data_IF_839765223073
#
_entry.id   IF_839765223073
#
_cell.length_a   1.000
_cell.length_b   1.000
_cell.length_c   1.000
_cell.angle_alpha   90.00
_cell.angle_beta   90.00
_cell.angle_gamma   90.00
#
_symmetry.space_group_name_H-M   'P 1'
#
loop_
_entity.id
_entity.type
_entity.pdbx_description
1 polymer ?
#
# COMPACT_ATOMS: atom_id res chain seq x y z
N UNK A 1 15.32 -15.54 31.11
CA UNK A 1 15.51 -15.19 29.74
C UNK A 1 13.81 -15.56 28.95
N UNK A 2 13.20 -16.50 29.09
CA UNK A 2 12.14 -16.95 28.48
C UNK A 2 11.42 -15.96 28.86
N UNK A 3 11.00 -15.45 30.32
CA UNK A 3 10.17 -14.51 30.57
C UNK A 3 9.88 -13.01 29.98
N UNK A 4 11.30 -12.75 29.45
CA UNK A 4 11.28 -11.45 28.91
C UNK A 4 10.72 -11.49 27.53
N UNK A 5 11.10 -12.55 26.91
CA UNK A 5 10.98 -12.61 25.10
C UNK A 5 9.55 -12.97 25.20
N UNK A 6 8.69 -13.76 26.01
CA UNK A 6 7.05 -13.56 25.94
C UNK A 6 6.55 -12.20 25.81
N UNK A 7 7.13 -11.39 27.24
CA UNK A 7 6.37 -10.29 27.48
C UNK A 7 6.68 -9.78 26.25
N UNK A 8 7.29 -9.08 25.52
CA UNK A 8 8.04 -8.66 23.96
C UNK A 8 7.49 -8.95 23.05
N UNK A 9 6.91 -10.66 23.04
CA UNK A 9 6.21 -10.66 21.89
C UNK A 9 4.57 -10.50 21.84
N UNK A 10 4.06 -10.36 23.38
CA UNK A 10 2.88 -9.82 23.56
C UNK A 10 2.66 -8.34 23.74
N UNK A 11 4.63 -7.54 23.99
CA UNK A 11 4.17 -6.36 23.55
C UNK A 11 3.88 -5.96 22.09
N UNK A 12 4.53 -6.43 21.37
CA UNK A 12 4.87 -5.92 20.09
C UNK A 12 3.11 -6.57 19.00
N UNK A 13 2.57 -7.45 19.68
CA UNK A 13 1.29 -8.21 19.51
C UNK A 13 -0.38 -6.42 19.80
N UNK A 14 0.18 -6.39 21.39
CA UNK A 14 -0.79 -5.71 21.92
C UNK A 14 -0.35 -4.23 20.92
N UNK A 15 0.67 -3.57 20.17
CA UNK A 15 0.90 -2.48 19.41
C UNK A 15 0.10 -2.43 18.31
N UNK A 16 0.48 -3.69 17.57
CA UNK A 16 -0.36 -3.98 16.50
C UNK A 16 -1.83 -4.16 16.53
N UNK A 17 -2.49 -4.74 17.65
CA UNK A 17 -3.77 -4.52 17.81
C UNK A 17 -4.15 -3.62 18.03
N UNK A 18 -3.74 -2.55 18.53
CA UNK A 18 -3.74 -0.93 18.76
C UNK A 18 -3.99 -0.35 17.71
N UNK A 19 -2.82 -0.41 17.17
CA UNK A 19 -3.14 0.32 15.71
C UNK A 19 -3.92 -0.67 14.54
N UNK A 20 -4.20 -1.64 14.78
CA UNK A 20 -5.35 -1.81 13.82
C UNK A 20 -6.75 -1.44 13.68
N UNK A 21 -6.95 -1.31 15.62
CA UNK A 21 -8.10 -0.89 15.65
C UNK A 21 -7.94 1.05 15.86
N UNK A 22 -6.91 1.42 15.88
CA UNK A 22 -7.18 2.30 15.32
C UNK A 22 -7.13 2.97 13.92
N UNK A 23 -6.84 2.19 12.99
CA UNK A 23 -6.60 2.24 11.71
C UNK A 23 -8.40 1.68 11.51
N UNK A 24 -8.84 0.96 11.90
CA UNK A 24 -10.64 0.65 11.62
C UNK A 24 -11.50 1.41 12.00
N UNK A 25 -11.17 2.01 12.86
CA UNK A 25 -12.02 3.74 13.45
C UNK A 25 -11.75 4.81 12.73
N UNK A 26 -10.58 4.64 12.04
CA UNK A 26 -10.34 5.72 10.96
C UNK A 26 -10.99 5.36 9.63
N UNK A 27 -11.10 4.56 9.39
CA UNK A 27 -11.55 3.96 7.96
C UNK A 27 -13.03 3.99 7.94
N UNK A 28 -13.89 3.36 9.69
CA UNK A 28 -15.34 3.92 9.63
C UNK A 28 -15.69 5.13 9.58
N UNK A 29 -15.19 6.28 10.35
CA UNK A 29 -15.35 7.41 10.22
C UNK A 29 -15.17 8.01 8.89
N UNK A 30 -14.23 8.08 8.57
CA UNK A 30 -13.88 8.41 7.07
C UNK A 30 -15.08 8.03 6.02
N UNK A 31 -15.70 6.94 5.83
CA UNK A 31 -16.40 6.16 5.48
C UNK A 31 -15.87 4.96 4.32
N UNK A 32 -14.05 4.95 4.60
CA UNK A 32 -13.69 4.06 3.75
C UNK A 32 -13.94 2.74 3.93
N UNK A 33 -14.66 1.79 5.37
CA UNK A 33 -15.39 0.74 4.54
C UNK A 33 -16.16 0.75 4.05
N UNK A 34 -16.97 1.11 3.54
CA UNK A 34 -18.07 1.33 2.73
C UNK A 34 -17.53 0.69 1.51
N UNK A 35 -18.70 -0.44 0.67
CA UNK A 35 -18.15 -0.96 -0.59
C UNK A 35 -18.62 0.39 -1.30
N UNK A 36 -17.24 0.21 -2.75
CA UNK A 36 -17.57 1.18 -3.97
C UNK A 36 -18.16 0.84 -4.62
N UNK A 37 -18.78 -0.53 -4.67
CA UNK A 37 -19.33 -1.25 -6.33
C UNK A 37 -21.00 -0.63 -6.40
N UNK A 38 -21.75 -0.08 -5.38
CA UNK A 38 -22.86 1.16 -6.13
C UNK A 38 -22.38 2.35 -6.57
N UNK A 39 -20.86 2.78 -6.80
CA UNK A 39 -20.22 3.67 -7.81
C UNK A 39 -20.11 3.02 -8.92
N UNK A 40 -19.56 1.61 -9.12
CA UNK A 40 -18.86 1.06 -10.56
C UNK A 40 -19.80 -0.06 -11.26
N UNK A 41 -20.79 0.31 -10.74
CA UNK A 41 -22.56 -0.80 -11.36
C UNK A 41 -23.59 -0.23 -11.88
N UNK A 42 -23.85 -0.84 -12.86
CA UNK A 42 -24.83 -0.01 -13.69
C UNK A 42 -26.35 -0.40 -12.64
N UNK A 43 -27.51 -0.36 -13.51
CA UNK A 43 -28.94 -0.21 -12.88
C UNK A 43 -29.40 -1.86 -12.62
N UNK A 44 -28.54 -3.01 -13.48
CA UNK A 44 -28.57 -4.25 -13.14
C UNK A 44 -27.75 -4.50 -12.02
N UNK A 45 -26.76 -3.87 -11.56
CA UNK A 45 -26.25 -4.19 -10.37
C UNK A 45 -24.73 -5.05 -11.28
N UNK A 46 -24.70 -4.90 -12.41
CA UNK A 46 -23.44 -5.22 -13.01
C UNK A 46 -22.33 -4.20 -13.14
N UNK A 47 -20.89 -4.67 -13.05
CA UNK A 47 -19.84 -3.62 -13.17
C UNK A 47 -19.57 -3.36 -14.43
N UNK A 48 -19.62 -1.87 -14.80
CA UNK A 48 -19.34 -1.04 -15.77
C UNK A 48 -18.13 -0.44 -15.77
N UNK A 49 -17.54 -0.50 -17.15
CA UNK A 49 -16.27 0.31 -17.17
C UNK A 49 -15.89 1.61 -16.97
N UNK A 50 -17.36 1.64 -18.04
CA UNK A 50 -17.56 3.62 -17.85
C UNK A 50 -18.15 4.18 -16.80
N UNK A 51 -18.57 3.35 -15.68
CA UNK A 51 -18.73 4.06 -14.78
C UNK A 51 -17.24 3.51 -13.65
N UNK A 52 -17.02 2.67 -13.74
CA UNK A 52 -14.98 2.45 -13.37
C UNK A 52 -14.05 4.02 -13.79
N UNK A 53 -14.35 4.26 -15.17
CA UNK A 53 -13.82 5.57 -15.75
C UNK A 53 -14.11 6.70 -15.02
N UNK A 54 -15.62 6.87 -14.63
CA UNK A 54 -16.53 8.12 -14.33
C UNK A 54 -16.15 7.83 -12.80
N UNK A 55 -15.82 7.33 -11.85
CA UNK A 55 -15.54 6.77 -10.76
C UNK A 55 -14.04 7.81 -10.75
N UNK A 56 -12.82 6.89 -11.28
CA UNK A 56 -11.48 7.57 -10.75
C UNK A 56 -11.46 8.56 -11.43
N UNK A 57 -12.23 8.95 -12.66
CA UNK A 57 -12.34 10.78 -12.71
C UNK A 57 -12.73 11.64 -11.45
N UNK A 58 -14.07 11.50 -11.53
CA UNK A 58 -14.63 11.98 -10.15
C UNK A 58 -13.39 12.14 -8.73
N UNK A 59 -12.77 10.71 -8.54
CA UNK A 59 -11.90 10.84 -7.44
C UNK A 59 -10.56 12.05 -7.87
N UNK A 60 -9.77 11.81 -9.13
CA UNK A 60 -8.93 12.50 -9.33
C UNK A 60 -9.16 14.02 -9.70
N UNK A 61 -10.14 14.34 -9.92
CA UNK A 61 -10.83 15.56 -10.20
C UNK A 61 -10.89 16.20 -9.03
N UNK A 62 -11.27 15.78 -7.77
CA UNK A 62 -11.61 16.07 -6.71
C UNK A 62 -10.57 16.40 -6.01
N UNK A 63 -9.56 15.67 -6.06
CA UNK A 63 -8.21 16.11 -5.39
C UNK A 63 -7.42 16.82 -5.94
N UNK A 64 -7.53 17.06 -6.95
CA UNK A 64 -7.10 18.19 -7.78
C UNK A 64 -7.69 19.72 -7.32
N UNK A 65 -9.34 19.82 -8.08
CA UNK A 65 -9.27 20.62 -6.69
C UNK A 65 -9.36 21.86 -5.71
N UNK A 66 -9.30 20.18 -4.79
CA UNK A 66 -8.80 20.32 -2.88
C UNK A 66 -7.25 21.24 -3.25
N UNK A 67 -6.53 20.02 -4.35
CA UNK A 67 -5.12 20.08 -4.10
C UNK A 67 -4.88 21.83 -4.31
N UNK A 68 -5.60 22.36 -5.63
CA UNK A 68 -5.27 24.33 -5.82
C UNK A 68 -6.33 24.96 -4.93
N UNK A 69 -6.89 24.28 -4.62
CA UNK A 69 -7.57 25.65 -4.12
C UNK A 69 -6.85 25.45 -2.06
N UNK A 70 -6.09 24.61 -1.74
CA UNK A 70 -5.31 24.93 -0.45
C UNK A 70 -4.01 24.69 -1.10
N UNK A 71 -3.57 24.82 -1.90
CA UNK A 71 -1.84 25.29 -2.39
C UNK A 71 -0.86 23.87 -2.01
N UNK A 72 -1.95 22.33 -1.83
CA UNK A 72 -1.45 21.09 -1.84
C UNK A 72 0.25 20.93 -2.81
N UNK A 73 -0.22 21.20 -4.49
CA UNK A 73 0.21 20.75 -5.08
C UNK A 73 2.18 21.69 -5.06
N UNK A 74 2.18 23.45 -4.48
CA UNK A 74 3.09 23.76 -4.18
C UNK A 74 3.80 23.84 -3.33
N UNK A 75 3.10 24.40 -2.56
CA UNK A 75 3.79 25.18 -0.51
C UNK A 75 3.40 24.06 0.43
N UNK A 76 2.43 23.45 0.17
CA UNK A 76 1.67 22.45 0.91
C UNK A 76 2.07 20.90 1.85
N UNK A 77 2.30 20.18 0.06
CA UNK A 77 2.59 19.35 -0.23
C UNK A 77 3.88 18.66 -0.55
N UNK A 78 4.12 18.74 -1.93
CA UNK A 78 5.10 18.59 -3.08
C UNK A 78 6.12 19.66 -2.94
N UNK A 79 7.57 19.64 -2.21
CA UNK A 79 8.46 19.87 -2.38
C UNK A 79 9.39 20.52 -3.89
N UNK A 80 9.13 19.44 -4.45
CA UNK A 80 9.10 19.30 -5.99
C UNK A 80 8.56 19.69 -7.01
N UNK A 81 7.27 19.79 -6.72
CA UNK A 81 5.87 20.11 -7.29
C UNK A 81 6.07 21.95 -7.74
N UNK A 82 6.37 22.59 -8.73
CA UNK A 82 6.26 24.39 -8.60
C UNK A 82 5.13 24.56 -9.41
N UNK A 83 4.65 24.04 -9.49
CA UNK A 83 2.44 24.13 -10.62
C UNK A 83 1.22 24.37 -9.21
N UNK A 84 0.68 25.19 -9.65
CA UNK A 84 -0.34 25.38 -9.14
C UNK A 84 -1.43 24.33 -9.06
N UNK A 85 -1.12 22.99 -9.88
CA UNK A 85 -2.07 22.28 -9.80
C UNK A 85 -1.45 20.55 -10.45
N UNK A 86 -1.90 19.54 -9.89
CA UNK A 86 -1.12 18.22 -10.24
C UNK A 86 -0.54 17.89 -11.30
N UNK A 87 0.77 17.31 -11.32
CA UNK A 87 1.42 17.17 -12.86
C UNK A 87 0.57 15.99 -13.31
N UNK A 88 0.41 16.51 -14.71
CA UNK A 88 0.17 15.43 -15.31
C UNK A 88 0.35 13.70 -15.56
N UNK A 89 1.58 13.79 -15.25
CA UNK A 89 2.47 12.14 -14.72
C UNK A 89 1.52 11.55 -13.67
N UNK A 90 1.41 12.57 -12.38
CA UNK A 90 0.61 12.68 -11.19
C UNK A 90 -0.84 11.82 -11.58
N UNK A 91 -1.13 12.89 -12.32
CA UNK A 91 -3.07 12.64 -12.88
C UNK A 91 -3.40 11.05 -13.53
N UNK A 92 -2.03 10.57 -14.55
CA UNK A 92 -2.14 9.45 -15.13
C UNK A 92 -2.25 8.73 -14.17
N UNK A 93 -0.84 8.58 -13.34
CA UNK A 93 -0.24 7.55 -12.57
C UNK A 93 -1.67 7.27 -11.29
N UNK A 94 -1.55 8.00 -10.65
CA UNK A 94 -3.25 8.00 -9.73
C UNK A 94 -4.65 7.43 -10.34
N UNK A 95 -4.57 7.63 -11.93
CA UNK A 95 -5.69 6.52 -12.68
C UNK A 95 -5.72 5.89 -13.04
N UNK A 96 -4.35 5.04 -13.18
CA UNK A 96 -4.20 4.15 -13.89
C UNK A 96 -3.58 3.31 -11.97
N UNK A 97 -3.58 3.37 -11.09
CA UNK A 97 -3.13 2.79 -9.85
C UNK A 97 -4.94 2.67 -9.54
N UNK A 98 -5.71 3.42 -9.15
CA UNK A 98 -7.24 3.33 -9.33
C UNK A 98 -7.45 2.54 -10.06
N UNK A 99 -7.70 2.64 -11.30
CA UNK A 99 -8.26 1.24 -12.25
C UNK A 99 -7.79 0.41 -11.63
N UNK A 100 -6.46 -0.40 -11.89
CA UNK A 100 -5.55 -1.36 -11.31
C UNK A 100 -6.00 -1.95 -9.90
N UNK A 101 -6.23 -0.93 -8.38
CA UNK A 101 -6.44 -1.44 -7.61
C UNK A 101 -7.85 -2.22 -7.71
N UNK A 102 -8.98 -1.44 -8.13
CA UNK A 102 -10.45 -1.96 -8.31
C UNK A 102 -10.40 -3.38 -9.45
N UNK A 103 -9.64 -3.74 -10.29
CA UNK A 103 -9.94 -4.75 -11.07
C UNK A 103 -9.19 -5.63 -9.83
N UNK A 104 -7.83 -5.86 -9.33
CA UNK A 104 -7.63 -6.26 -8.18
C UNK A 104 -8.89 -6.99 -7.28
N UNK A 105 -9.08 -5.76 -6.68
CA UNK A 105 -10.28 -5.91 -5.95
C UNK A 105 -11.31 -6.51 -5.89
N UNK A 106 -11.82 -6.56 -7.47
CA UNK A 106 -12.51 -7.19 -8.04
C UNK A 106 -12.61 -9.06 -8.52
N UNK A 107 -11.48 -9.16 -8.78
CA UNK A 107 -10.85 -10.49 -8.96
C UNK A 107 -9.88 -11.17 -7.89
N UNK A 108 -10.17 -10.40 -6.70
CA UNK A 108 -9.25 -11.13 -5.67
C UNK A 108 -10.76 -11.82 -4.74
N UNK A 109 -10.90 -12.93 -4.51
CA UNK A 109 -12.19 -13.77 -3.76
C UNK A 109 -11.43 -13.97 -2.05
N UNK A 110 -10.53 -13.55 -2.14
CA UNK A 110 -9.53 -14.29 -0.42
C UNK A 110 -10.01 -12.97 0.18
N UNK A 111 -10.34 -11.40 0.21
CA UNK A 111 -10.05 -10.28 1.12
C UNK A 111 -11.07 -10.81 2.41
N UNK A 112 -11.95 -11.90 2.32
CA UNK A 112 -13.07 -11.78 3.13
C UNK A 112 -12.57 -13.44 3.64
N UNK A 113 -11.77 -13.07 4.91
CA UNK A 113 -11.10 -14.64 5.54
C UNK A 113 -11.88 -15.20 6.20
N UNK A 114 -12.29 -16.58 5.70
CA UNK A 114 -13.42 -17.50 5.80
C UNK A 114 -13.41 -17.17 7.47
N UNK A 115 -13.86 -16.79 8.67
CA UNK A 115 -14.58 -16.70 9.90
C UNK A 115 -15.14 -15.51 10.65
N UNK A 116 -15.06 -14.38 9.84
CA UNK A 116 -15.51 -13.15 10.52
C UNK A 116 -16.72 -12.07 9.89
N UNK A 117 -17.59 -11.98 9.74
CA UNK A 117 -18.70 -10.79 9.74
C UNK A 117 -19.10 -10.17 8.96
N UNK A 118 -19.67 -10.23 7.98
CA UNK A 118 -20.52 -9.43 7.06
C UNK A 118 -19.32 -7.94 7.04
N UNK A 119 -18.61 -7.87 6.56
CA UNK A 119 -17.85 -7.17 5.56
C UNK A 119 -18.09 -6.57 3.99
N UNK A 120 -18.26 -5.61 3.87
CA UNK A 120 -18.50 -5.55 2.78
C UNK A 120 -17.20 -5.69 1.50
N UNK A 121 -17.53 -6.48 0.70
CA UNK A 121 -16.98 -7.03 -0.64
C UNK A 121 -16.36 -5.37 -1.12
N UNK A 122 -15.23 -5.48 -1.22
CA UNK A 122 -14.69 -3.95 -2.24
C UNK A 122 -15.07 -2.56 -1.55
N UNK A 123 -14.09 -2.81 -0.93
CA UNK A 123 -14.08 -1.61 -0.09
C UNK A 123 -13.14 -0.33 -0.55
N UNK A 124 -13.31 1.11 -0.18
CA UNK A 124 -12.36 2.14 -0.15
C UNK A 124 -10.92 2.01 0.58
N UNK A 125 -11.06 1.43 1.53
CA UNK A 125 -10.23 1.07 2.72
C UNK A 125 -9.09 -0.02 1.86
N UNK A 126 -9.48 -1.06 1.17
CA UNK A 126 -8.99 -1.70 0.09
C UNK A 126 -8.13 -1.18 -0.89
N UNK A 127 -8.41 -0.13 -1.29
CA UNK A 127 -7.86 0.69 -2.36
C UNK A 127 -6.59 1.34 -1.79
N UNK A 128 -7.02 1.61 -0.72
CA UNK A 128 -5.87 2.54 0.39
C UNK A 128 -4.61 1.99 0.51
N UNK A 129 -5.31 0.12 1.08
CA UNK A 129 -4.10 -0.96 1.66
C UNK A 129 -3.08 -0.89 0.23
N UNK A 130 -4.09 -0.98 -1.04
CA UNK A 130 -3.19 -1.31 -1.90
C UNK A 130 -2.04 -0.66 -2.58
N UNK A 131 -2.28 1.00 -1.67
CA UNK A 131 -1.38 2.11 -1.91
C UNK A 131 -0.43 1.81 -1.01
N UNK A 132 -0.96 1.66 0.47
CA UNK A 132 -0.21 1.77 1.48
C UNK A 132 1.07 0.27 1.66
N UNK A 133 1.09 -0.66 0.84
CA UNK A 133 1.95 -1.40 0.65
C UNK A 133 2.96 -1.38 -0.47
N UNK A 134 2.80 -0.26 -1.47
CA UNK A 134 3.96 0.18 -2.40
C UNK A 134 4.92 0.90 -1.49
N UNK A 135 6.08 0.51 -2.33
CA UNK A 135 7.39 1.23 -1.92
C UNK A 135 6.81 2.90 -1.96
N UNK A 136 7.68 3.46 -1.54
CA UNK A 136 8.37 5.12 -1.81
C UNK A 136 9.63 5.14 -2.00
N UNK A 137 10.14 6.24 -2.72
CA UNK A 137 11.73 6.95 -3.26
C UNK A 137 11.87 5.79 -3.56
N UNK A 138 12.92 5.42 -3.39
CA UNK A 138 14.29 4.06 -3.83
C UNK A 138 14.10 3.21 -3.04
N UNK A 139 13.12 2.87 -2.56
CA UNK A 139 12.39 1.52 -1.76
C UNK A 139 11.78 0.95 -2.65
N UNK A 140 11.07 1.60 -3.62
CA UNK A 140 10.02 1.34 -4.77
C UNK A 140 11.02 -0.16 -5.21
N UNK A 141 12.40 -0.01 -5.74
CA UNK A 141 13.18 -0.89 -6.62
C UNK A 141 13.62 -2.03 -5.97
N UNK A 142 12.87 -2.28 -4.48
CA UNK A 142 13.58 -3.68 -3.69
C UNK A 142 12.37 -4.57 -4.05
N UNK A 143 10.87 -3.83 -4.97
CA UNK A 143 10.26 -4.91 -5.96
C UNK A 143 11.02 -5.51 -6.89
N UNK A 144 11.78 -4.58 -7.82
CA UNK A 144 12.41 -5.09 -9.19
C UNK A 144 13.39 -6.20 -8.63
N UNK A 145 14.18 -5.77 -7.39
CA UNK A 145 15.30 -6.70 -7.24
C UNK A 145 14.66 -8.33 -6.82
N UNK A 146 13.45 -8.39 -6.21
CA UNK A 146 12.63 -9.06 -5.74
C UNK A 146 12.15 -10.05 -7.19
N UNK A 147 11.44 -9.48 -7.84
CA UNK A 147 10.73 -10.23 -9.04
C UNK A 147 11.70 -10.90 -10.03
N UNK A 148 13.44 -10.05 -9.95
CA UNK A 148 13.83 -10.17 -11.18
C UNK A 148 14.91 -11.57 -10.61
N UNK A 149 15.81 -11.63 -8.98
CA UNK A 149 16.24 -12.58 -8.84
C UNK A 149 15.30 -13.71 -7.90
N UNK A 150 14.53 -13.13 -7.49
CA UNK A 150 13.51 -14.55 -6.59
C UNK A 150 12.71 -15.04 -7.38
N UNK A 151 12.39 -14.46 -8.58
CA UNK A 151 11.20 -15.39 -9.68
C UNK A 151 9.76 -14.21 -9.16
N UNK A 152 9.51 -13.35 -8.31
CA UNK A 152 8.63 -12.72 -8.07
C UNK A 152 8.35 -11.52 -7.10
N UNK A 153 7.72 -10.65 -6.50
CA UNK A 153 7.01 -10.00 -5.67
C UNK A 153 6.94 -10.94 -4.68
N UNK A 154 7.79 -10.78 -3.84
CA UNK A 154 7.59 -11.57 -1.99
C UNK A 154 6.69 -10.72 -1.17
N UNK A 155 6.22 -9.84 -1.84
CA UNK A 155 5.13 -8.82 -0.93
C UNK A 155 3.55 -8.96 -1.43
N UNK A 156 2.61 -9.05 -1.00
CA UNK A 156 1.43 -8.96 -1.02
C UNK A 156 0.79 -7.56 -1.30
N UNK A 157 1.52 -6.98 -2.74
CA UNK A 157 0.93 -5.35 -2.72
C UNK A 157 0.69 -6.02 -4.32
N UNK A 158 -0.53 -4.50 -4.74
CA UNK A 158 -0.62 -4.21 -5.94
C UNK A 158 0.40 -4.80 -6.97
N UNK A 159 1.76 -4.26 -6.88
CA UNK A 159 2.54 -5.40 -7.88
C UNK A 159 2.41 -6.97 -8.70
N UNK A 160 2.39 -7.54 -6.94
CA UNK A 160 2.42 -8.91 -6.77
C UNK A 160 1.21 -9.22 -7.57
N UNK A 161 0.26 -8.76 -7.51
CA UNK A 161 -1.01 -8.92 -8.09
C UNK A 161 -1.27 -8.42 -9.57
N UNK A 162 -0.83 -7.83 -9.52
CA UNK A 162 -1.13 -7.35 -11.26
C UNK A 162 -0.01 -7.95 -12.28
N UNK A 163 0.86 -8.42 -11.75
CA UNK A 163 2.00 -9.32 -12.36
C UNK A 163 0.97 -10.52 -12.80
N UNK A 164 0.65 -11.04 -12.24
CA UNK A 164 0.25 -12.46 -12.51
C UNK A 164 -1.21 -12.22 -13.10
N UNK A 165 -1.82 -11.09 -12.65
CA UNK A 165 -2.79 -11.08 -13.76
C UNK A 165 -2.39 -10.33 -15.70
N UNK A 166 -1.39 -9.86 -15.19
CA UNK A 166 -0.64 -9.50 -16.74
C UNK A 166 0.00 -10.55 -17.45
N UNK A 167 0.87 -11.26 -16.57
CA UNK A 167 1.37 -12.96 -17.39
C UNK A 167 0.50 -13.70 -18.14
N UNK A 168 -0.78 -13.87 -17.23
CA UNK A 168 -2.51 -14.30 -17.35
C UNK A 168 -3.05 -14.05 -18.80
N UNK A 169 -2.78 -12.47 -18.75
CA UNK A 169 -3.76 -11.73 -19.48
C UNK A 169 -3.07 -11.66 -21.30
N UNK A 170 -1.53 -11.15 -20.92
CA UNK A 170 -1.20 -10.93 -21.81
C UNK A 170 0.11 -12.13 -22.41
N UNK A 171 0.17 -12.96 -21.72
CA UNK A 171 0.77 -14.07 -22.02
C UNK A 171 2.43 -13.88 -21.96
N UNK A 172 2.88 -12.83 -21.64
CA UNK A 172 4.03 -12.19 -21.72
C UNK A 172 4.83 -12.15 -19.97
N UNK A 173 6.57 -12.81 -20.01
CA UNK A 173 6.71 -12.59 -18.99
C UNK A 173 6.66 -11.46 -18.20
N UNK A 174 6.50 -10.81 -16.86
CA UNK A 174 6.76 -10.12 -16.47
C UNK A 174 8.11 -9.37 -16.60
N UNK A 175 9.25 -10.65 -16.78
CA UNK A 175 11.13 -10.05 -16.67
C UNK A 175 10.46 -9.46 -17.73
N UNK A 176 9.75 -9.56 -18.99
CA UNK A 176 10.53 -8.53 -20.20
C UNK A 176 10.31 -7.28 -19.78
N UNK A 177 9.63 -6.81 -18.95
CA UNK A 177 9.06 -5.80 -18.39
C UNK A 177 10.19 -4.81 -17.74
N UNK A 178 10.89 -5.52 -16.98
CA UNK A 178 11.87 -5.28 -16.33
C UNK A 178 13.26 -4.57 -17.10
N UNK A 179 13.62 -3.78 -17.23
CA UNK A 179 14.28 -2.36 -17.86
C UNK A 179 15.83 -2.50 -17.42
N UNK A 180 16.96 -2.58 -17.81
CA UNK A 180 18.15 -2.68 -17.84
C UNK A 180 18.17 -1.00 -16.26
N UNK A 181 17.80 0.05 -16.56
CA UNK A 181 17.77 0.73 -16.06
C UNK A 181 16.96 0.21 -14.52
N UNK A 182 16.11 -0.11 -14.38
CA UNK A 182 15.33 -0.59 -13.66
C UNK A 182 16.26 -1.54 -12.79
N UNK A 183 16.97 -2.41 -13.26
CA UNK A 183 17.99 -3.42 -12.54
C UNK A 183 19.25 -2.81 -12.33
N UNK A 184 20.26 -2.02 -13.07
CA UNK A 184 20.97 -1.02 -11.90
C UNK A 184 20.50 -0.49 -10.93
N UNK A 185 19.26 0.32 -10.55
CA UNK A 185 18.98 1.16 -9.88
C UNK A 185 18.72 0.41 -8.72
N UNK A 186 18.15 -0.95 -8.45
CA UNK A 186 17.41 -2.02 -7.89
C UNK A 186 19.30 -2.72 -7.23
N UNK A 187 19.92 -2.67 -8.15
CA UNK A 187 21.40 -3.91 -7.67
C UNK A 187 22.19 -2.14 -7.16
N UNK A 188 22.47 -1.29 -7.14
CA UNK A 188 22.75 -0.15 -6.51
C UNK A 188 22.09 0.35 -5.51
N UNK A 189 20.85 0.41 -5.12
CA UNK A 189 20.15 0.48 -3.47
C UNK A 189 20.91 -1.09 -2.54
N UNK A 190 21.03 -2.53 -3.18
CA UNK A 190 21.33 -2.95 -2.31
C UNK A 190 22.78 -3.44 -2.45
N UNK A 191 23.71 -2.52 -3.40
CA UNK A 191 25.03 -2.47 -3.01
C UNK A 191 25.30 -1.74 -1.51
N UNK A 192 24.22 -0.56 -1.64
CA UNK A 192 24.26 0.25 -0.35
C UNK A 192 23.97 -0.53 0.83
N UNK A 193 23.00 -1.62 0.82
CA UNK A 193 22.77 -2.18 2.00
C UNK A 193 23.80 -3.14 2.44
N UNK A 194 24.38 -3.52 1.11
CA UNK A 194 25.62 -4.76 1.35
C UNK A 194 26.74 -3.76 2.31
N UNK A 195 26.69 -2.67 1.79
CA UNK A 195 28.02 -1.64 2.22
C UNK A 195 27.64 -1.49 3.94
N UNK A 196 26.12 -1.40 4.26
CA UNK A 196 26.01 -0.72 5.37
C UNK A 196 26.22 -2.10 6.35
N UNK A 197 25.50 -3.31 5.64
CA UNK A 197 25.33 -4.28 6.55
C UNK A 197 26.82 -4.98 6.87
N UNK A 198 28.01 -4.43 5.79
CA UNK A 198 29.94 -5.21 5.33
C UNK A 198 30.05 -4.42 6.84
N UNK A 199 29.41 -2.97 7.32
CA UNK A 199 30.04 -2.28 8.16
C UNK A 199 30.37 -3.09 9.49
N UNK A 200 29.29 -4.10 9.89
CA UNK A 200 28.77 -4.61 10.98
C UNK A 200 28.34 -5.88 11.04
N UNK A 201 28.96 -6.66 10.53
CA UNK A 201 28.19 -7.93 9.80
C UNK A 201 29.36 -9.07 10.84
N UNK A 202 28.59 -9.74 11.74
CA UNK A 202 29.50 -10.72 12.56
C UNK A 202 28.82 -12.24 11.49
N UNK A 203 29.23 -13.23 11.71
CA UNK A 203 28.81 -14.05 10.37
C UNK A 203 27.80 -14.91 11.42
N UNK A 204 26.88 -15.33 11.07
CA UNK A 204 25.78 -16.31 11.67
C UNK A 204 26.69 -17.32 12.41
N UNK A 205 27.99 -17.50 12.38
CA UNK A 205 28.06 -18.70 12.90
C UNK A 205 29.73 -18.13 14.41
N UNK A 206 29.20 -17.21 14.57
CA UNK A 206 29.94 -15.68 15.56
C UNK A 206 28.48 -15.49 16.44
N UNK A 207 27.21 -15.73 16.14
CA UNK A 207 26.20 -15.44 17.20
C UNK A 207 26.00 -16.69 18.08
N UNK A 208 25.88 -16.47 18.95
CA UNK A 208 26.31 -17.29 20.09
C UNK A 208 24.40 -18.39 19.73
N UNK A 209 24.70 -19.96 20.10
CA UNK A 209 24.01 -21.24 19.74
C UNK A 209 22.02 -20.82 19.47
N UNK A 210 22.14 -19.74 20.66
CA UNK A 210 20.69 -19.66 21.20
C UNK A 210 20.18 -18.97 20.49
N UNK A 211 20.95 -17.76 19.70
CA UNK A 211 20.19 -17.20 18.98
C UNK A 211 20.54 -17.84 17.42
N UNK A 212 20.92 -18.51 16.85
CA UNK A 212 20.59 -19.30 15.84
C UNK A 212 19.97 -20.02 15.67
N UNK A 213 19.74 -21.13 16.70
CA UNK A 213 18.46 -22.06 17.16
C UNK A 213 17.11 -21.16 17.08
N UNK A 214 17.08 -19.80 17.20
CA UNK A 214 15.77 -18.68 17.13
C UNK A 214 15.65 -18.47 15.93
N UNK A 215 16.40 -18.51 15.03
CA UNK A 215 16.54 -18.19 14.07
C UNK A 215 16.56 -18.73 13.10
N UNK A 216 16.83 -20.00 13.31
CA UNK A 216 16.28 -21.37 12.44
C UNK A 216 15.17 -21.58 12.74
N UNK A 217 14.30 -21.95 14.18
CA UNK A 217 13.06 -21.27 14.45
C UNK A 217 11.95 -20.93 13.78
N UNK A 218 12.75 -19.37 13.41
CA UNK A 218 12.34 -18.07 12.72
C UNK A 218 11.79 -18.62 11.11
N UNK A 219 12.99 -19.36 10.99
CA UNK A 219 12.61 -19.55 9.02
C UNK A 219 12.08 -20.90 9.00
N UNK A 220 11.56 -21.67 9.98
CA UNK A 220 10.68 -22.50 9.50
C UNK A 220 9.21 -22.37 10.22
N UNK A 221 8.88 -21.43 11.18
CA UNK A 221 7.74 -20.42 11.24
C UNK A 221 7.30 -19.50 10.47
N UNK A 222 7.67 -18.86 10.07
CA UNK A 222 7.73 -18.11 8.48
C UNK A 222 7.42 -19.53 7.61
N UNK A 223 6.53 -20.28 7.66
CA UNK A 223 5.94 -20.88 6.25
C UNK A 223 5.48 -19.77 5.52
N UNK A 224 5.70 -19.60 3.94
CA UNK A 224 5.65 -18.64 3.42
C UNK A 224 4.33 -18.58 3.40
N UNK A 225 3.93 -17.14 3.80
CA UNK A 225 2.50 -17.10 2.56
C UNK A 225 2.73 -17.14 1.26
N UNK A 226 1.96 -18.47 1.19
CA UNK A 226 2.03 -18.97 0.22
C UNK A 226 1.35 -17.79 -1.15
N UNK A 227 1.64 -17.78 -1.99
CA UNK A 227 1.32 -16.12 -3.18
C UNK A 227 -0.48 -17.30 -3.22
N UNK A 228 -1.51 -16.54 -3.08
CA UNK A 228 -2.78 -17.30 -3.56
C UNK A 228 -2.52 -17.98 -4.49
N UNK A 229 -2.98 -19.33 -4.95
CA UNK A 229 -3.26 -19.90 -6.16
C UNK A 229 -4.15 -19.03 -6.69
N UNK A 230 -4.28 -17.79 -7.88
CA UNK A 230 -5.26 -17.42 -8.54
C UNK A 230 -6.38 -18.82 -8.97
N UNK A 231 -7.49 -18.86 -8.07
CA UNK A 231 -7.64 -19.86 -8.42
C UNK A 231 -9.15 -19.68 -8.52
N UNK A 232 -9.94 -19.04 -10.18
CA UNK A 232 -11.02 -18.93 -10.13
C UNK A 232 -11.44 -17.89 -11.10
N UNK A 233 -11.57 -17.78 -12.19
CA UNK A 233 -12.14 -16.44 -12.92
C UNK A 233 -12.03 -15.43 -13.22
N UNK A 234 -10.77 -15.19 -13.55
CA UNK A 234 -10.41 -13.62 -14.24
C UNK A 234 -11.45 -13.21 -15.28
N UNK A 235 -12.34 -13.31 -15.40
CA UNK A 235 -13.71 -12.14 -15.63
C UNK A 235 -12.66 -10.93 -16.17
N UNK A 236 -11.67 -10.24 -16.41
CA UNK A 236 -11.05 -9.01 -16.67
C UNK A 236 -11.48 -8.46 -18.08
N UNK A 237 -12.34 -7.60 -17.49
CA UNK A 237 -13.33 -6.94 -18.81
C UNK A 237 -12.34 -6.36 -19.40
N UNK A 238 -12.13 -6.19 -20.94
CA UNK A 238 -11.10 -6.02 -21.34
C UNK A 238 -9.47 -5.75 -21.18
N UNK A 239 -9.09 -7.00 -21.06
CA UNK A 239 -7.45 -7.77 -21.00
C UNK A 239 -6.01 -6.85 -21.52
N UNK A 240 -6.62 -5.96 -22.76
CA UNK A 240 -5.76 -5.18 -23.59
C UNK A 240 -5.83 -3.97 -22.49
N UNK A 241 -6.87 -3.24 -22.14
CA UNK A 241 -6.87 -2.37 -21.49
C UNK A 241 -6.31 -2.55 -20.00
N UNK A 242 -6.01 -3.42 -19.26
CA UNK A 242 -5.64 -4.22 -18.35
C UNK A 242 -4.53 -3.75 -18.50
N UNK A 243 -3.86 -4.65 -18.97
CA UNK A 243 -2.13 -4.45 -19.97
C UNK A 243 -1.38 -2.98 -19.76
N UNK A 244 -2.54 -2.68 -20.66
CA UNK A 244 -1.54 -1.18 -21.11
C UNK A 244 -1.70 0.05 -19.90
N UNK A 245 -2.52 -0.15 -19.08
CA UNK A 245 -2.53 0.95 -18.16
C UNK A 245 -1.41 0.13 -17.02
N UNK A 246 -1.42 -1.44 -17.25
CA UNK A 246 -0.49 -1.70 -16.18
C UNK A 246 0.84 -1.37 -16.59
N UNK A 247 1.53 -1.32 -18.06
CA UNK A 247 2.75 -1.03 -18.17
C UNK A 247 2.87 0.07 -18.15
N UNK A 248 1.91 1.51 -18.39
CA UNK A 248 2.13 2.40 -18.19
C UNK A 248 1.95 3.04 -16.59
N UNK A 249 1.73 2.23 -15.64
CA UNK A 249 1.64 2.40 -14.37
C UNK A 249 3.28 2.17 -13.92
N UNK A 250 3.86 0.66 -14.24
CA UNK A 250 4.94 0.29 -14.23
C UNK A 250 6.16 1.23 -14.38
N UNK A 251 6.07 1.94 -15.58
CA UNK A 251 6.81 2.79 -16.30
C UNK A 251 6.89 4.00 -15.72
N UNK A 252 5.52 4.17 -14.86
CA UNK A 252 5.83 5.78 -14.17
C UNK A 252 5.97 5.23 -12.54
N UNK A 253 5.71 4.42 -12.23
CA UNK A 253 6.27 3.40 -10.80
C UNK A 253 7.65 3.63 -10.40
N UNK A 254 8.30 3.10 -11.75
CA UNK A 254 9.68 2.90 -11.70
C UNK A 254 10.66 4.18 -12.25
N UNK A 255 10.16 5.46 -12.67
CA UNK A 255 10.61 6.32 -13.70
C UNK A 255 10.72 7.34 -12.26
N UNK A 256 11.59 8.65 -12.80
CA UNK A 256 11.93 9.80 -12.11
C UNK A 256 10.76 10.93 -12.30
N UNK A 257 9.97 10.12 -13.01
CA UNK A 257 8.98 11.41 -13.83
C UNK A 257 8.01 11.98 -12.20
N UNK A 258 7.59 11.16 -11.27
CA UNK A 258 6.71 10.92 -9.82
C UNK A 258 7.22 12.29 -9.59
N UNK A 259 7.18 13.06 -8.59
CA UNK A 259 7.53 13.86 -7.37
C UNK A 259 8.48 13.14 -6.11
N UNK A 260 9.79 13.23 -6.33
CA UNK A 260 10.85 12.95 -5.55
C UNK A 260 10.19 12.56 -3.64
N UNK A 261 9.28 13.35 -3.30
CA UNK A 261 8.97 13.55 -1.58
C UNK A 261 7.31 13.05 -1.86
N UNK A 262 6.50 12.42 -3.37
CA UNK A 262 5.74 11.92 -3.24
C UNK A 262 5.31 10.31 -2.32
N UNK A 263 4.52 10.77 -1.50
CA UNK A 263 3.82 9.68 -1.13
C UNK A 263 2.22 9.05 -0.91
N UNK A 264 2.35 7.96 -2.07
CA UNK A 264 1.68 7.96 -2.99
C UNK A 264 -0.18 7.22 -2.01
N UNK A 265 0.09 6.69 -0.75
CA UNK A 265 -0.73 5.97 0.47
C UNK A 265 -1.16 7.47 1.13
N UNK A 266 -0.61 8.37 1.45
CA UNK A 266 -1.27 9.47 1.72
C UNK A 266 -2.09 10.55 0.69
N UNK A 267 -1.49 10.43 -0.62
CA UNK A 267 -2.03 10.92 -1.52
C UNK A 267 -3.54 10.29 -2.13
N UNK A 268 -3.63 9.05 -2.23
CA UNK A 268 -4.53 8.17 -1.94
C UNK A 268 -5.76 8.45 -0.99
N UNK A 269 -5.14 7.75 0.20
CA UNK A 269 -5.66 8.64 1.22
C UNK A 269 -6.89 9.88 1.20
N UNK A 270 -6.19 10.76 1.11
CA UNK A 270 -7.00 11.99 1.36
C UNK A 270 -7.20 12.04 0.00
N UNK A 271 -7.47 11.33 -1.35
CA UNK A 271 -8.60 11.69 -2.29
C UNK A 271 -9.72 10.77 -2.49
N UNK A 272 -9.77 9.78 -1.31
CA UNK A 272 -10.58 9.05 -0.95
C UNK A 272 -11.64 9.83 -0.34
N UNK A 273 -10.94 10.38 0.56
CA UNK A 273 -11.62 11.11 2.00
C UNK A 273 -12.38 12.25 1.26
N UNK A 274 -11.77 12.97 0.46
CA UNK A 274 -12.53 14.01 -0.11
C UNK A 274 -13.33 13.62 -1.34
N UNK A 275 -13.50 12.83 -1.78
CA UNK A 275 -14.38 12.16 -2.37
C UNK A 275 -15.55 11.46 -1.61
N UNK A 276 -15.67 10.66 -0.58
CA UNK A 276 -16.14 10.57 0.71
C UNK A 276 -17.04 11.31 1.04
N UNK A 277 -16.47 12.67 1.56
CA UNK A 277 -16.92 14.25 2.28
C UNK A 277 -17.71 14.20 1.20
N UNK A 278 -17.74 14.63 -0.20
CA UNK A 278 -18.37 15.10 -0.99
C UNK A 278 -19.63 14.19 -1.29
N UNK A 279 -19.48 13.23 -1.00
CA UNK A 279 -21.04 12.01 -1.28
C UNK A 279 -21.53 11.84 0.03
N UNK A 280 -21.39 12.63 1.20
CA UNK A 280 -21.74 12.88 2.48
C UNK A 280 -21.64 11.22 3.54
N UNK A 281 -20.50 10.45 2.75
CA UNK A 281 -20.51 9.12 3.25
C UNK A 281 -19.15 9.34 4.32
N UNK A 282 -18.56 10.63 4.39
CA UNK A 282 -17.55 10.40 5.73
C UNK A 282 -18.47 11.15 6.79
N UNK A 283 -17.83 10.92 8.04
CA UNK A 283 -18.60 11.61 9.56
C UNK A 283 -17.78 13.06 9.53
N UNK A 284 -16.53 13.40 8.74
CA UNK A 284 -15.30 14.33 8.64
C UNK A 284 -16.00 15.76 8.50
N UNK A 285 -17.10 15.70 8.00
CA UNK A 285 -17.85 17.43 7.35
C UNK A 285 -18.50 17.89 8.49
N UNK A 286 -18.36 17.14 9.60
CA UNK A 286 -19.30 17.72 10.94
C UNK A 286 -17.75 17.82 11.79
N UNK A 287 -17.55 19.23 11.72
CA UNK A 287 -16.00 20.03 12.22
C UNK A 287 -16.35 20.06 13.99
N UNK A 288 -17.18 20.29 14.54
CA UNK A 288 -16.82 20.83 15.77
C UNK A 288 -16.56 19.86 16.49
N UNK A 289 -17.34 18.48 16.48
CA UNK A 289 -17.17 17.21 17.29
C UNK A 289 -15.81 16.21 16.84
N UNK A 290 -15.77 16.49 16.06
CA UNK A 290 -14.24 15.44 15.25
C UNK A 290 -13.46 15.86 15.30
N UNK A 291 -12.60 16.94 15.23
CA UNK A 291 -11.41 17.70 15.20
C UNK A 291 -10.74 17.17 16.24
N UNK A 292 -11.50 17.54 17.55
CA UNK A 292 -11.07 17.05 18.86
C UNK A 292 -10.57 15.34 19.33
N UNK A 293 -11.62 14.66 19.19
CA UNK A 293 -11.65 13.24 18.61
C UNK A 293 -10.26 12.73 17.99
N UNK A 294 -10.21 13.35 16.89
CA UNK A 294 -9.40 12.61 15.99
C UNK A 294 -7.73 12.98 16.77
N UNK A 295 -7.71 14.51 17.11
CA UNK A 295 -6.73 15.06 18.03
C UNK A 295 -6.02 13.84 18.47
N UNK A 296 -7.30 13.74 19.86
CA UNK A 296 -7.00 13.07 20.84
C UNK A 296 -6.78 10.95 20.43
N UNK A 297 -7.37 11.03 19.41
CA UNK A 297 -6.57 9.58 19.06
C UNK A 297 -5.40 9.31 18.18
N UNK A 298 -4.70 10.72 17.31
CA UNK A 298 -3.52 10.60 16.80
C UNK A 298 -2.56 10.85 17.92
N UNK A 299 -2.97 11.80 18.90
CA UNK A 299 -2.23 11.68 19.87
C UNK A 299 -1.34 10.52 21.27
N UNK A 300 -2.94 10.10 21.61
CA UNK A 300 -2.77 8.87 22.13
C UNK A 300 -1.72 7.42 20.65
N UNK A 301 -1.81 7.40 19.71
CA UNK A 301 -1.03 6.82 18.97
C UNK A 301 0.43 7.00 18.81
N UNK A 302 0.59 8.45 18.93
CA UNK A 302 2.20 9.05 18.98
C UNK A 302 2.37 8.82 20.71
N UNK A 303 1.68 8.47 21.12
CA UNK A 303 2.17 8.32 22.92
C UNK A 303 2.25 7.00 22.95
N UNK A 304 1.85 6.10 22.43
CA UNK A 304 2.25 5.05 22.13
C UNK A 304 3.21 4.01 21.42
N UNK A 305 3.65 5.15 19.88
CA UNK A 305 4.67 4.58 19.33
C UNK A 305 5.79 5.48 19.94
N UNK A 306 6.01 6.27 20.60
CA UNK A 306 6.92 7.09 21.56
C UNK A 306 7.17 6.44 22.39
N UNK A 307 6.20 5.25 23.23
CA UNK A 307 6.51 4.59 24.52
C UNK A 307 7.31 3.21 23.86
N UNK A 308 6.89 3.09 23.13
CA UNK A 308 7.30 1.42 21.69
C UNK A 308 9.00 1.66 21.74
N UNK A 309 9.12 3.26 21.40
CA UNK A 309 10.22 3.27 20.74
C UNK A 309 11.69 2.97 22.01
N UNK A 310 10.88 4.00 22.96
CA UNK A 310 11.59 4.33 24.09
C UNK A 310 12.12 3.44 25.16
N UNK A 311 11.29 1.94 25.24
CA UNK A 311 10.97 1.12 25.86
C UNK A 311 12.17 -0.16 24.59
N UNK A 312 12.17 0.43 23.50
CA UNK A 312 13.32 -0.78 22.60
C UNK A 312 14.81 -0.05 22.52
N UNK A 313 14.83 1.49 22.54
CA UNK A 313 16.12 2.25 22.98
C UNK A 313 16.60 1.80 24.58
N UNK A 314 16.00 1.64 25.62
CA UNK A 314 15.76 1.59 27.31
C UNK A 314 16.25 -0.11 27.51
N UNK A 315 16.62 -1.07 26.54
CA UNK A 315 16.67 -2.28 27.12
C UNK A 315 18.17 -2.87 27.00
N UNK A 316 19.21 -1.50 27.05
CA UNK A 316 20.57 -1.56 27.12
C UNK A 316 21.05 -1.62 28.19
N UNK A 317 21.04 -1.32 29.20
CA UNK A 317 20.96 -1.17 30.66
C UNK A 317 20.24 -0.96 32.02
N UNK A 318 19.95 -2.59 31.85
CA UNK A 318 19.48 -2.99 33.55
C UNK A 318 19.79 -4.67 33.33
#
# INVERSE_FOLDING_TARGET
MGYMVDKMRNMSFRQYSFEKKLRDIEAEMSGRNRSFLPEITDVNGVVSEERIDSFIAANVDRIEEYGTANNMWRENGFRSVTSEHMPDVLREYLSDFMYLAIKVILTEDYLGDEELVELPVSTFEQIYMMAEELGSGEMRYDDVFTEFYCGGVQRANLLAYCDSLYELLSGEKIKSLITDEMLDRANKLYEKDVERINGSYQEIEDLPEEIREEMEDWSESVTGEEMPELIGICDVQNPDVFCTKYRRFREIYFSDELPQDIDLANVVKRMLNIYLCSINASSYGFEDAFSDSYIYMKRAQRMVSYAAKKHAEGGADD
#
